data_IF_586535244333
#
_entry.id   IF_586535244333
#
_cell.length_a   1.000
_cell.length_b   1.000
_cell.length_c   1.000
_cell.angle_alpha   90.00
_cell.angle_beta   90.00
_cell.angle_gamma   90.00
#
_symmetry.space_group_name_H-M   'P 1'
#
loop_
_entity.id
_entity.type
_entity.pdbx_description
1 polymer ?
#
# COMPACT_ATOMS: atom_id res chain seq x y z
N UNK A 1 -17.66 21.28 -5.33
CA UNK A 1 -17.33 19.42 -5.68
C UNK A 1 -15.89 19.04 -5.04
N UNK A 2 -15.79 18.19 -4.58
CA UNK A 2 -14.97 17.79 -3.90
C UNK A 2 -13.94 17.58 -5.60
N UNK A 3 -12.97 17.94 -5.77
CA UNK A 3 -11.77 17.33 -7.04
C UNK A 3 -11.49 15.65 -6.18
N UNK A 4 -11.66 15.14 -7.58
CA UNK A 4 -11.76 13.45 -7.43
C UNK A 4 -9.98 13.33 -8.04
N UNK A 5 -9.21 13.12 -7.14
CA UNK A 5 -7.91 12.65 -8.12
C UNK A 5 -7.64 11.25 -8.21
N UNK A 6 -7.39 10.40 -9.45
CA UNK A 6 -6.96 9.18 -9.63
C UNK A 6 -5.51 9.34 -9.92
N UNK A 7 -4.78 8.20 -10.14
CA UNK A 7 -3.38 8.34 -10.42
C UNK A 7 -3.17 6.53 -10.43
N UNK A 8 -2.99 6.09 -11.68
CA UNK A 8 -3.09 4.54 -11.42
C UNK A 8 -1.02 4.69 -12.23
N UNK A 9 -0.84 3.87 -11.12
CA UNK A 9 0.85 2.77 -11.30
C UNK A 9 0.77 1.70 -11.22
N UNK A 10 1.51 0.50 -12.44
CA UNK A 10 1.78 -0.57 -12.90
C UNK A 10 2.33 -1.05 -11.32
N UNK A 11 2.17 -2.28 -10.88
CA UNK A 11 2.07 -3.02 -9.68
C UNK A 11 3.76 -3.18 -9.69
N UNK A 12 4.56 -2.99 -8.37
CA UNK A 12 6.15 -3.03 -8.80
C UNK A 12 6.19 -3.95 -7.17
N UNK A 13 7.43 -4.52 -7.38
CA UNK A 13 7.98 -5.41 -6.56
C UNK A 13 8.31 -4.74 -5.02
N UNK A 14 8.03 -5.58 -3.69
CA UNK A 14 7.64 -4.51 -2.49
C UNK A 14 6.54 -3.72 -2.10
N UNK A 15 5.58 -3.89 -3.14
CA UNK A 15 4.53 -3.16 -3.16
C UNK A 15 3.80 -3.55 -1.70
N UNK A 16 3.14 -4.80 -1.76
CA UNK A 16 2.75 -4.93 -0.77
C UNK A 16 3.38 -4.70 0.73
N UNK A 17 4.67 -5.31 0.62
CA UNK A 17 5.13 -5.23 1.70
C UNK A 17 5.12 -3.96 2.44
N UNK A 18 5.31 -2.89 1.57
CA UNK A 18 5.41 -1.55 1.86
C UNK A 18 3.52 -1.11 2.47
N UNK A 19 2.92 -1.68 1.99
CA UNK A 19 1.49 -0.98 1.93
C UNK A 19 1.15 -1.97 3.40
N UNK A 20 1.68 -2.86 3.44
CA UNK A 20 1.64 -3.92 4.48
C UNK A 20 1.95 -3.23 6.20
N UNK A 21 2.82 -2.51 5.88
CA UNK A 21 3.89 -1.90 6.71
C UNK A 21 5.20 -2.29 7.19
N UNK A 22 5.01 -3.88 6.44
CA UNK A 22 6.15 -5.11 6.67
C UNK A 22 7.72 -4.17 6.63
N UNK A 23 7.55 -3.13 5.64
CA UNK A 23 9.51 -2.37 5.54
C UNK A 23 9.31 -1.20 6.86
N UNK A 24 10.17 -1.12 7.49
CA UNK A 24 10.65 0.23 8.17
C UNK A 24 11.43 0.94 7.08
N UNK A 25 10.75 2.20 7.27
CA UNK A 25 10.81 3.09 6.10
C UNK A 25 11.24 4.30 7.55
N UNK A 26 12.05 5.63 7.12
CA UNK A 26 12.25 6.38 8.43
C UNK A 26 11.32 7.40 8.14
N UNK A 27 10.15 7.58 7.45
CA UNK A 27 9.72 8.78 6.84
C UNK A 27 8.34 8.27 7.46
N UNK A 28 8.01 6.97 8.21
CA UNK A 28 6.37 6.27 8.24
C UNK A 28 6.49 6.82 10.08
N UNK A 29 5.47 7.11 10.69
CA UNK A 29 4.88 6.57 11.85
C UNK A 29 4.03 5.70 11.96
N UNK A 30 5.54 4.98 12.78
CA UNK A 30 5.01 3.26 12.92
C UNK A 30 3.93 3.34 14.54
N UNK A 31 4.67 4.25 14.93
CA UNK A 31 2.71 4.91 15.92
C UNK A 31 1.62 4.78 15.90
N UNK A 32 1.22 5.16 14.44
CA UNK A 32 0.26 5.00 13.98
C UNK A 32 -0.31 3.79 12.89
N UNK A 33 0.41 3.36 12.59
CA UNK A 33 0.33 2.00 11.29
C UNK A 33 -0.48 0.63 12.20
N UNK A 34 -0.50 0.93 13.44
CA UNK A 34 -2.03 0.06 13.69
C UNK A 34 -3.14 0.33 13.79
N UNK A 35 -3.21 1.98 13.22
CA UNK A 35 -4.68 1.79 12.80
C UNK A 35 -5.29 1.94 10.96
N UNK A 36 -3.92 2.16 10.32
CA UNK A 36 -4.26 1.65 9.54
C UNK A 36 -5.83 0.23 8.87
N UNK A 37 -6.41 0.24 7.94
CA UNK A 37 -7.08 -1.17 7.71
C UNK A 37 -6.50 -1.08 6.13
N UNK A 38 -6.75 -2.58 5.91
CA UNK A 38 -6.04 -3.47 4.58
C UNK A 38 -6.99 -3.83 4.17
N UNK A 39 -7.31 -3.75 2.72
CA UNK A 39 -7.99 -4.36 1.84
C UNK A 39 -7.58 -5.21 0.75
N UNK A 40 -7.28 -6.48 1.08
CA UNK A 40 -7.41 -6.86 -0.57
C UNK A 40 -8.03 -8.57 -0.85
N UNK A 41 -7.93 -8.87 -2.35
CA UNK A 41 -9.13 -9.49 -3.12
C UNK A 41 -8.30 -10.65 -3.17
N UNK A 42 -6.88 -10.10 -3.44
CA UNK A 42 -5.80 -10.87 -3.97
C UNK A 42 -4.18 -10.33 -3.54
N UNK A 43 -3.71 -11.62 -4.05
CA UNK A 43 -1.99 -10.89 -3.52
C UNK A 43 -0.99 -10.36 -4.94
N UNK A 44 0.00 -9.35 -4.51
CA UNK A 44 0.49 -8.50 -5.47
C UNK A 44 1.24 -9.45 -6.75
N UNK A 45 1.52 -11.00 -5.80
CA UNK A 45 1.90 -12.09 -7.21
C UNK A 45 0.85 -12.24 -7.78
N UNK A 46 -0.11 -12.03 -7.70
CA UNK A 46 -1.42 -12.53 -8.46
C UNK A 46 -1.82 -11.24 -9.30
N UNK A 47 -1.19 -10.04 -9.19
CA UNK A 47 -1.52 -8.89 -9.77
C UNK A 47 -0.48 -8.53 -11.13
N UNK A 48 0.66 -9.82 -10.80
CA UNK A 48 2.10 -9.31 -11.58
C UNK A 48 2.05 -10.47 -12.86
N UNK A 49 1.08 -11.30 -12.52
CA UNK A 49 0.70 -12.20 -13.90
C UNK A 49 -0.24 -11.40 -14.84
#
# INVERSE_FOLDING_TARGET
MAQTSANFQSVKAGSEQHNKREKELDYVHKELSHNNEYWESCTQEQRMK
#
